data_IF_717972746693
#
_entry.id   IF_717972746693
#
_cell.length_a   1.000
_cell.length_b   1.000
_cell.length_c   1.000
_cell.angle_alpha   90.00
_cell.angle_beta   90.00
_cell.angle_gamma   90.00
#
_symmetry.space_group_name_H-M   'P 1'
#
loop_
_entity.id
_entity.type
_entity.pdbx_description
1 polymer ?
#
# COMPACT_ATOMS: atom_id res chain seq x y z
N UNK A 1 -3.06 -19.89 -1.45
CA UNK A 1 -4.19 -18.22 -1.26
C UNK A 1 -5.33 -18.40 -2.01
N UNK A 2 -5.01 -18.77 -3.70
CA UNK A 2 -6.30 -18.85 -4.19
C UNK A 2 -7.46 -19.77 -3.49
N UNK A 3 -7.45 -21.35 -3.05
CA UNK A 3 -8.25 -22.13 -2.55
C UNK A 3 -8.78 -21.51 -1.17
N UNK A 4 -8.14 -20.63 -0.39
CA UNK A 4 -8.58 -20.11 0.80
C UNK A 4 -9.32 -19.20 0.76
N UNK A 5 -9.31 -18.41 -0.57
CA UNK A 5 -10.23 -17.59 -1.20
C UNK A 5 -11.50 -17.91 -1.42
N UNK A 6 -11.54 -18.78 -2.36
CA UNK A 6 -12.74 -19.60 -2.76
C UNK A 6 -13.76 -20.52 -1.43
N UNK A 7 -12.98 -20.59 -0.43
CA UNK A 7 -13.17 -21.77 1.18
C UNK A 7 -13.88 -20.54 2.22
N UNK A 8 -13.36 -18.91 1.60
CA UNK A 8 -14.30 -18.03 2.44
C UNK A 8 -15.23 -17.85 1.81
N UNK A 9 -15.18 -17.90 0.51
CA UNK A 9 -16.74 -16.97 0.14
C UNK A 9 -17.55 -18.10 -0.02
N UNK A 10 -17.14 -19.35 0.02
CA UNK A 10 -18.12 -20.55 0.67
C UNK A 10 -18.86 -20.23 1.75
N UNK A 11 -17.66 -20.60 2.72
CA UNK A 11 -18.27 -20.27 4.23
C UNK A 11 -19.09 -18.95 4.55
N UNK A 12 -18.64 -17.86 3.58
CA UNK A 12 -19.69 -16.21 3.84
C UNK A 12 -21.14 -16.60 3.07
N UNK A 13 -21.78 -17.55 2.63
CA UNK A 13 -22.54 -18.12 1.83
C UNK A 13 -23.37 -19.09 2.13
N UNK A 14 -22.73 -20.10 3.50
CA UNK A 14 -23.37 -21.13 4.28
C UNK A 14 -23.09 -21.90 3.26
N UNK A 15 -22.33 -22.44 2.25
CA UNK A 15 -22.31 -23.42 1.47
C UNK A 15 -21.85 -24.51 1.66
N UNK A 16 -22.37 -25.96 2.23
CA UNK A 16 -22.15 -27.07 2.60
C UNK A 16 -21.67 -27.75 1.34
N UNK A 17 -20.16 -28.52 1.96
CA UNK A 17 -19.60 -28.45 0.62
C UNK A 17 -19.17 -30.43 1.42
N UNK A 18 -19.30 -31.59 0.43
CA UNK A 18 -18.56 -32.68 1.00
C UNK A 18 -17.17 -33.13 0.17
N UNK A 19 -16.59 -34.11 0.97
CA UNK A 19 -15.37 -34.66 0.26
C UNK A 19 -15.34 -35.61 -0.43
N UNK A 20 -14.56 -35.08 -1.46
CA UNK A 20 -14.57 -35.94 -2.63
C UNK A 20 -13.89 -37.18 -2.05
N UNK A 21 -14.45 -38.55 -2.74
CA UNK A 21 -14.29 -40.07 -2.72
C UNK A 21 -12.21 -39.89 -2.94
N UNK A 22 -12.14 -39.51 -4.22
CA UNK A 22 -10.73 -39.58 -4.84
C UNK A 22 -10.17 -37.69 -5.07
N UNK A 23 -8.81 -37.67 -5.16
CA UNK A 23 -8.45 -36.37 -5.79
C UNK A 23 -7.12 -36.62 -6.61
N UNK A 24 -7.08 -35.79 -7.59
CA UNK A 24 -5.48 -36.21 -8.34
C UNK A 24 -5.40 -34.65 -8.95
N UNK A 25 -3.95 -33.97 -8.32
CA UNK A 25 -3.70 -33.21 -8.97
C UNK A 25 -2.76 -33.01 -9.97
N UNK A 26 -3.37 -32.34 -11.28
CA UNK A 26 -2.43 -32.30 -12.20
C UNK A 26 -1.84 -31.03 -12.57
N UNK A 27 -0.54 -31.13 -11.93
CA UNK A 27 0.78 -29.92 -11.80
C UNK A 27 0.45 -29.15 -13.24
N UNK A 28 0.06 -27.47 -13.07
CA UNK A 28 0.42 -26.37 -13.90
C UNK A 28 -1.31 -26.60 -14.85
N UNK A 29 -2.35 -27.35 -14.10
CA UNK A 29 -3.61 -27.15 -15.16
C UNK A 29 -4.37 -27.22 -13.93
N UNK A 30 -4.45 -28.15 -12.54
CA UNK A 30 -5.89 -27.90 -12.05
C UNK A 30 -6.10 -29.43 -11.10
N UNK A 31 -6.83 -29.63 -10.61
CA UNK A 31 -7.67 -31.11 -10.10
C UNK A 31 -8.88 -31.43 -10.56
N UNK A 32 -8.45 -32.97 -10.35
CA UNK A 32 -9.55 -33.57 -10.31
C UNK A 32 -9.99 -34.81 -9.88
N UNK A 33 -11.26 -34.27 -9.18
CA UNK A 33 -12.10 -35.03 -8.04
C UNK A 33 -12.74 -36.22 -8.52
N UNK A 34 -13.59 -37.12 -7.93
CA UNK A 34 -14.19 -37.95 -7.82
C UNK A 34 -14.99 -37.35 -6.79
N UNK A 35 -16.41 -37.12 -7.51
CA UNK A 35 -17.51 -36.75 -5.66
C UNK A 35 -18.20 -38.03 -6.36
N UNK A 36 -19.69 -38.18 -5.20
CA UNK A 36 -20.70 -39.22 -5.29
C UNK A 36 -21.52 -38.96 -6.70
N UNK A 37 -21.79 -37.53 -7.19
CA UNK A 37 -22.49 -37.36 -8.57
C UNK A 37 -21.72 -37.33 -9.54
N UNK A 38 -20.76 -37.92 -9.59
CA UNK A 38 -19.65 -38.26 -10.73
C UNK A 38 -18.02 -37.34 -10.38
N UNK A 39 -17.25 -37.22 -12.03
CA UNK A 39 -16.37 -36.65 -12.25
C UNK A 39 -16.47 -35.11 -12.10
N UNK A 40 -15.12 -34.65 -11.13
CA UNK A 40 -15.23 -33.21 -11.50
C UNK A 40 -13.83 -32.92 -11.57
N UNK A 41 -14.00 -31.59 -12.60
CA UNK A 41 -12.98 -31.11 -13.01
C UNK A 41 -12.46 -29.00 -12.66
N UNK A 42 -11.66 -28.95 -11.58
CA UNK A 42 -11.59 -28.07 -11.20
C UNK A 42 -10.39 -27.51 -11.84
N UNK A 43 -9.91 -26.27 -12.72
CA UNK A 43 -8.75 -25.72 -12.95
C UNK A 43 -8.63 -24.87 -14.01
N UNK A 44 -6.90 -24.76 -15.04
CA UNK A 44 -7.42 -23.56 -15.92
C UNK A 44 -7.73 -23.92 -17.31
N UNK A 45 -7.85 -23.33 -18.43
CA UNK A 45 -8.27 -23.67 -19.52
C UNK A 45 -7.74 -24.84 -20.11
N UNK A 46 -6.31 -24.76 -19.81
CA UNK A 46 -5.44 -25.95 -20.01
C UNK A 46 -5.99 -27.44 -19.78
N UNK A 47 -6.45 -27.06 -18.43
CA UNK A 47 -7.30 -28.57 -18.09
C UNK A 47 -8.52 -28.82 -18.86
N UNK A 48 -9.66 -28.19 -19.12
CA UNK A 48 -10.60 -28.21 -19.76
C UNK A 48 -10.19 -29.43 -21.22
N UNK A 49 -9.41 -28.40 -21.75
CA UNK A 49 -8.62 -28.72 -23.03
C UNK A 49 -8.13 -30.23 -23.40
N UNK A 50 -7.39 -30.43 -22.10
CA UNK A 50 -6.81 -32.04 -21.81
C UNK A 50 -7.97 -33.32 -21.60
N UNK A 51 -9.38 -32.79 -21.02
CA UNK A 51 -10.37 -33.41 -21.00
C UNK A 51 -11.55 -33.38 -22.35
N UNK A 52 -11.31 -32.60 -22.74
CA UNK A 52 -12.11 -32.63 -24.38
C UNK A 52 -13.20 -31.45 -23.68
N UNK A 53 -13.02 -30.73 -22.71
CA UNK A 53 -14.10 -30.03 -22.20
C UNK A 53 -14.78 -28.52 -23.01
N UNK A 54 -15.76 -28.38 -23.82
CA UNK A 54 -15.46 -27.18 -24.93
C UNK A 54 -16.69 -26.16 -24.01
N UNK A 55 -15.49 -24.71 -23.59
CA UNK A 55 -16.32 -23.64 -23.27
C UNK A 55 -16.47 -23.25 -23.78
N UNK A 56 -17.79 -22.34 -24.17
CA UNK A 56 -18.64 -21.93 -24.25
C UNK A 56 -17.85 -20.23 -24.56
N UNK A 57 -17.80 -19.50 -25.56
CA UNK A 57 -17.66 -17.67 -25.71
C UNK A 57 -17.85 -17.36 -24.22
N UNK A 58 -17.33 -16.96 -23.39
CA UNK A 58 -17.24 -16.01 -22.37
C UNK A 58 -16.12 -14.77 -22.48
N UNK A 59 -16.94 -13.82 -21.75
CA UNK A 59 -16.07 -12.45 -21.89
C UNK A 59 -14.89 -12.93 -21.46
N UNK A 60 -13.49 -12.50 -22.12
CA UNK A 60 -12.27 -12.37 -21.72
C UNK A 60 -12.40 -11.58 -19.82
N UNK A 61 -12.06 -11.83 -19.00
CA UNK A 61 -12.00 -11.03 -17.63
C UNK A 61 -10.82 -10.39 -17.69
N UNK A 62 -11.07 -8.85 -17.80
CA UNK A 62 -9.79 -7.49 -17.83
C UNK A 62 -8.63 -7.81 -17.20
N UNK A 63 -8.67 -8.72 -16.24
CA UNK A 63 -8.35 -8.88 -15.22
C UNK A 63 -8.06 -10.12 -13.94
N UNK A 64 -7.03 -11.34 -13.44
CA UNK A 64 -7.76 -12.39 -12.58
C UNK A 64 -7.21 -13.37 -13.02
N UNK A 65 -7.56 -14.69 -11.54
CA UNK A 65 -7.25 -15.66 -12.44
C UNK A 65 -8.72 -16.62 -12.83
N UNK A 66 -8.85 -17.20 -13.54
CA UNK A 66 -9.90 -17.86 -14.23
C UNK A 66 -9.82 -19.36 -13.64
N UNK A 67 -10.69 -19.89 -12.76
CA UNK A 67 -11.00 -21.14 -12.55
C UNK A 67 -12.05 -21.98 -13.23
N UNK A 68 -11.84 -22.22 -14.25
CA UNK A 68 -13.35 -23.69 -14.80
C UNK A 68 -13.36 -24.62 -13.97
N UNK A 69 -14.86 -24.93 -14.04
CA UNK A 69 -15.20 -26.15 -13.81
C UNK A 69 -16.05 -26.97 -14.29
N UNK A 70 -15.82 -28.15 -14.48
CA UNK A 70 -16.53 -29.27 -15.23
C UNK A 70 -17.09 -30.77 -14.13
N UNK A 71 -18.03 -30.90 -14.70
CA UNK A 71 -18.59 -31.86 -14.02
C UNK A 71 -19.37 -32.98 -14.87
N UNK A 72 -18.77 -33.82 -15.19
CA UNK A 72 -18.86 -35.17 -16.21
C UNK A 72 -18.80 -35.35 -17.50
N UNK A 73 -17.72 -34.28 -17.94
CA UNK A 73 -17.66 -33.67 -19.30
C UNK A 73 -18.04 -32.50 -19.52
N UNK A 74 -19.15 -31.80 -18.53
CA UNK A 74 -20.15 -31.09 -19.47
C UNK A 74 -19.12 -29.70 -18.61
N UNK A 75 -19.38 -28.76 -18.86
CA UNK A 75 -19.06 -27.19 -18.34
C UNK A 75 -19.82 -26.45 -17.30
N UNK A 76 -19.23 -26.20 -16.52
CA UNK A 76 -20.57 -25.90 -15.19
C UNK A 76 -20.50 -24.49 -15.12
N UNK A 77 -19.67 -24.57 -15.34
CA UNK A 77 -19.06 -22.60 -15.19
C UNK A 77 -17.87 -22.20 -14.54
N UNK A 78 -17.60 -21.14 -14.14
CA UNK A 78 -16.10 -20.49 -14.01
C UNK A 78 -15.94 -19.04 -12.79
N UNK A 79 -14.98 -19.21 -11.97
CA UNK A 79 -14.71 -18.47 -11.16
C UNK A 79 -13.54 -17.22 -11.62
N UNK A 80 -13.67 -16.46 -11.23
CA UNK A 80 -12.68 -15.12 -11.37
C UNK A 80 -11.95 -14.79 -9.99
N UNK A 81 -10.77 -14.84 -9.88
CA UNK A 81 -10.30 -14.74 -8.90
C UNK A 81 -9.40 -13.54 -9.41
N UNK A 82 -9.69 -12.20 -8.79
CA UNK A 82 -9.07 -10.94 -8.51
C UNK A 82 -8.23 -10.64 -7.27
N UNK A 83 -7.21 -9.97 -7.75
CA UNK A 83 -7.26 -8.97 -6.05
C UNK A 83 -7.58 -8.07 -6.16
N UNK A 84 -8.80 -7.60 -4.67
CA UNK A 84 -9.06 -6.56 -4.77
C UNK A 84 -8.79 -5.45 -4.09
N UNK A 85 -8.82 -4.55 -4.59
CA UNK A 85 -8.28 -3.23 -4.05
C UNK A 85 -8.82 -3.18 -2.67
N UNK A 86 -7.85 -2.14 -1.57
CA UNK A 86 -8.61 -2.28 0.00
C UNK A 86 -9.14 -1.18 -0.49
N UNK A 87 -10.79 -1.29 0.18
CA UNK A 87 -11.75 -0.11 0.22
C UNK A 87 -11.01 0.98 0.02
N UNK A 88 -10.17 1.60 1.36
CA UNK A 88 -9.47 3.07 1.83
C UNK A 88 -8.61 2.96 0.61
N UNK A 89 -8.23 2.29 -0.04
CA UNK A 89 -7.08 3.01 -1.33
C UNK A 89 -7.75 4.13 -2.43
N UNK A 90 -8.64 3.88 -2.79
CA UNK A 90 -8.70 5.31 -3.42
C UNK A 90 -9.21 6.73 -2.88
N UNK A 91 -9.67 6.82 -1.50
CA UNK A 91 -9.60 7.95 -0.52
C UNK A 91 -8.42 7.96 -0.26
N UNK A 92 -7.34 6.99 -0.05
CA UNK A 92 -5.86 7.65 0.40
C UNK A 92 -5.36 8.15 -1.03
N UNK A 93 -5.36 7.50 -1.91
CA UNK A 93 -4.94 8.17 -3.15
C UNK A 93 -5.14 9.75 -3.25
N UNK A 94 -6.36 9.70 -3.70
CA UNK A 94 -7.29 11.24 -3.93
C UNK A 94 -6.93 12.30 -2.78
N UNK A 95 -6.51 11.48 -1.50
CA UNK A 95 -5.81 12.61 -0.15
C UNK A 95 -4.32 12.72 -0.76
N UNK A 96 -3.72 11.98 -1.23
CA UNK A 96 -1.98 11.82 -1.50
C UNK A 96 -2.23 13.30 -2.57
N UNK A 97 -2.95 13.11 -3.45
CA UNK A 97 -2.84 13.87 -4.59
C UNK A 97 -3.59 15.29 -4.24
N UNK A 98 -4.24 15.51 -3.25
CA UNK A 98 -4.84 16.98 -2.50
C UNK A 98 -3.66 17.35 -1.55
N UNK A 99 -2.88 16.96 -1.15
CA UNK A 99 -1.52 17.11 -0.66
C UNK A 99 -0.41 17.80 -1.61
N UNK A 100 -0.78 17.72 -2.79
CA UNK A 100 0.08 17.88 -4.01
C UNK A 100 1.33 16.99 -4.21
N UNK A 101 0.80 15.73 -4.58
CA UNK A 101 1.79 14.34 -4.49
C UNK A 101 1.23 13.64 -5.57
N UNK A 102 3.07 13.28 -6.20
CA UNK A 102 2.67 12.34 -7.74
C UNK A 102 2.45 10.80 -7.25
N UNK A 103 1.60 9.84 -7.29
CA UNK A 103 1.25 8.91 -7.33
C UNK A 103 1.90 7.85 -8.48
N UNK A 104 2.29 7.43 -7.82
CA UNK A 104 3.30 5.81 -8.35
C UNK A 104 3.37 4.28 -7.96
N UNK A 105 2.83 3.74 -9.24
CA UNK A 105 2.94 2.71 -8.54
C UNK A 105 4.07 1.75 -9.15
N UNK A 106 4.57 0.66 -8.53
CA UNK A 106 5.65 -0.46 -9.35
C UNK A 106 5.09 -1.70 -8.78
N UNK A 107 4.87 -2.74 -9.86
CA UNK A 107 4.31 -3.81 -9.43
C UNK A 107 5.10 -5.14 -10.58
N UNK A 108 5.43 -5.81 -10.37
CA UNK A 108 5.64 -7.20 -10.90
C UNK A 108 4.63 -8.05 -11.90
N UNK A 109 2.89 -7.24 -11.58
CA UNK A 109 2.12 -8.08 -12.25
C UNK A 109 2.33 -7.36 -13.98
N UNK A 110 1.01 -8.24 -14.63
CA UNK A 110 0.89 -7.87 -16.13
C UNK A 110 0.43 -6.58 -16.30
N UNK A 111 1.53 -5.93 -17.04
CA UNK A 111 0.49 -4.97 -17.80
C UNK A 111 -0.94 -4.28 -17.60
N UNK A 112 -1.76 -5.68 -18.31
CA UNK A 112 -3.38 -4.96 -18.01
C UNK A 112 -4.01 -5.04 -16.88
N UNK A 113 -3.29 -5.88 -15.94
CA UNK A 113 -4.15 -5.26 -14.58
C UNK A 113 -3.54 -4.47 -13.83
N UNK A 114 -2.12 -4.46 -14.11
CA UNK A 114 -1.71 -3.16 -13.29
C UNK A 114 -2.37 -1.82 -14.00
N UNK A 115 -2.30 -1.65 -14.99
CA UNK A 115 -3.46 -0.79 -15.52
C UNK A 115 -5.27 -0.52 -15.30
N UNK A 116 -5.50 -1.59 -15.12
CA UNK A 116 -6.42 -2.09 -14.56
C UNK A 116 -7.14 -1.20 -12.98
N UNK A 117 -5.95 -1.86 -12.22
CA UNK A 117 -6.40 -1.65 -10.71
C UNK A 117 -5.35 0.07 -10.52
N UNK A 118 -4.27 0.13 -11.16
CA UNK A 118 -3.74 1.73 -10.87
C UNK A 118 -4.92 2.88 -11.48
N UNK A 119 -5.75 2.73 -12.85
CA UNK A 119 -7.28 3.33 -13.34
C UNK A 119 -7.52 3.53 -12.42
N UNK A 120 -8.40 2.05 -11.88
CA UNK A 120 -9.17 2.19 -10.72
C UNK A 120 -8.81 3.00 -8.94
N UNK A 121 -7.91 2.66 -8.96
CA UNK A 121 -7.35 3.21 -7.74
C UNK A 121 -6.98 4.82 -8.12
N UNK A 122 -6.63 5.14 -8.94
CA UNK A 122 -6.36 6.80 -9.42
C UNK A 122 -5.50 7.08 -9.53
N UNK A 123 -4.32 6.26 -9.63
CA UNK A 123 -2.67 6.20 -9.68
C UNK A 123 -2.24 7.08 -11.04
N UNK A 124 -1.55 8.15 -10.73
CA UNK A 124 -0.95 8.89 -11.99
C UNK A 124 0.06 8.46 -12.91
N UNK A 125 1.08 7.32 -11.98
CA UNK A 125 2.10 6.73 -12.95
C UNK A 125 1.75 5.40 -12.47
N UNK A 126 2.16 4.49 -13.30
CA UNK A 126 2.63 2.75 -13.59
C UNK A 126 3.50 1.86 -14.18
N UNK A 127 4.01 1.16 -13.48
CA UNK A 127 5.69 0.54 -13.86
C UNK A 127 4.90 -1.12 -13.42
N UNK A 128 4.29 -1.89 -14.57
CA UNK A 128 4.37 -3.06 -14.42
C UNK A 128 5.14 -4.12 -15.22
N UNK A 129 5.07 -5.05 -15.10
CA UNK A 129 6.43 -6.22 -15.09
C UNK A 129 7.52 -6.08 -14.87
N UNK A 130 7.78 -5.44 -13.87
CA UNK A 130 9.05 -5.05 -13.21
C UNK A 130 9.77 -6.61 -11.82
N UNK A 131 10.96 -6.53 -12.60
CA UNK A 131 11.63 -7.87 -11.22
C UNK A 131 11.76 -7.12 -10.94
N UNK A 132 12.40 -7.63 -9.22
CA UNK A 132 12.40 -7.00 -7.67
C UNK A 132 13.68 -6.01 -8.14
N UNK A 133 14.73 -6.18 -9.16
CA UNK A 133 16.07 -5.07 -9.52
C UNK A 133 15.62 -4.15 -10.29
N UNK A 134 14.67 -4.13 -10.97
CA UNK A 134 14.19 -3.39 -12.16
C UNK A 134 13.34 -2.74 -11.21
N UNK A 135 12.51 -2.62 -9.95
CA UNK A 135 12.14 -1.74 -8.73
C UNK A 135 12.60 -0.61 -8.75
N UNK A 136 14.21 -0.91 -8.26
CA UNK A 136 14.91 -0.12 -7.99
C UNK A 136 15.43 0.68 -8.81
N UNK A 137 15.32 0.61 -9.71
CA UNK A 137 15.74 1.66 -11.28
C UNK A 137 14.56 2.07 -11.50
N UNK A 138 13.14 1.69 -11.33
CA UNK A 138 12.14 2.69 -11.27
C UNK A 138 12.28 3.75 -10.51
N UNK A 139 11.85 2.83 -9.55
CA UNK A 139 12.51 4.46 -8.19
C UNK A 139 13.49 5.25 -8.76
N UNK A 140 14.54 4.94 -9.12
CA UNK A 140 15.48 6.18 -9.47
C UNK A 140 15.19 7.06 -10.73
N UNK A 141 14.54 6.37 -11.77
CA UNK A 141 13.72 7.09 -12.22
C UNK A 141 12.92 7.96 -12.06
N UNK A 142 11.99 7.91 -10.96
CA UNK A 142 10.94 8.32 -10.17
C UNK A 142 11.15 10.09 -9.64
N UNK A 143 12.45 9.38 -9.24
CA UNK A 143 13.23 10.46 -8.08
C UNK A 143 13.73 11.41 -9.34
N UNK A 144 14.34 11.06 -10.51
CA UNK A 144 14.77 12.34 -11.06
C UNK A 144 14.16 13.32 -11.70
N UNK A 145 12.53 12.66 -11.81
CA UNK A 145 11.74 13.19 -12.77
C UNK A 145 10.69 13.82 -11.38
N UNK A 146 10.50 13.55 -10.58
CA UNK A 146 9.46 14.17 -9.41
C UNK A 146 10.25 14.40 -8.23
N UNK A 147 11.71 14.07 -8.04
CA UNK A 147 12.44 14.78 -6.72
C UNK A 147 12.03 13.61 -5.32
N UNK A 148 12.21 13.94 -4.39
CA UNK A 148 11.79 13.17 -3.51
C UNK A 148 10.99 12.20 -3.43
N UNK A 149 11.22 10.71 -2.88
CA UNK A 149 10.05 9.82 -3.27
C UNK A 149 10.18 9.13 -1.89
N UNK A 150 8.99 8.79 -1.18
CA UNK A 150 8.55 7.97 -0.47
C UNK A 150 8.07 6.25 -0.75
N UNK A 151 8.70 5.46 -0.96
CA UNK A 151 8.02 4.23 -0.97
C UNK A 151 7.44 3.61 0.12
N UNK A 152 6.01 3.12 -0.44
CA UNK A 152 5.48 1.89 0.58
C UNK A 152 5.69 0.45 0.05
N UNK A 153 6.07 -0.29 0.73
CA UNK A 153 5.99 -2.15 0.68
C UNK A 153 5.21 -2.52 1.61
N UNK A 154 5.37 -4.28 1.08
CA UNK A 154 4.72 -5.08 2.01
C UNK A 154 5.90 -6.46 1.99
N UNK A 155 6.41 -6.38 0.87
CA UNK A 155 7.43 -7.92 0.44
C UNK A 155 8.83 -7.81 0.66
N UNK A 156 8.80 -9.24 1.06
CA UNK A 156 10.68 -9.10 1.14
C UNK A 156 11.61 -8.81 -0.25
N UNK A 157 11.03 -9.06 -1.42
CA UNK A 157 11.36 -8.21 -2.68
C UNK A 157 11.13 -6.79 -2.47
N UNK A 158 10.81 -5.85 -1.55
CA UNK A 158 10.73 -4.36 -1.76
C UNK A 158 11.29 -4.25 -0.87
N UNK A 159 12.66 -4.70 0.06
CA UNK A 159 13.46 -4.26 1.10
C UNK A 159 14.40 -3.64 0.89
N UNK A 160 14.70 -3.89 -0.54
CA UNK A 160 16.03 -3.48 -1.06
C UNK A 160 15.91 -1.36 -1.48
N UNK A 161 14.37 -1.11 -2.52
CA UNK A 161 13.73 -0.53 -2.41
C UNK A 161 13.55 0.50 -1.48
N UNK A 162 13.26 -0.32 -0.25
CA UNK A 162 12.56 0.74 0.99
C UNK A 162 13.99 1.21 1.47
N UNK A 163 15.17 0.74 1.21
CA UNK A 163 16.08 1.13 1.51
C UNK A 163 16.91 2.07 0.95
N UNK A 164 16.25 2.11 -0.68
CA UNK A 164 16.75 2.88 -1.80
C UNK A 164 16.27 4.24 -1.99
N UNK A 165 14.72 4.36 -0.69
CA UNK A 165 14.03 5.71 -1.29
C UNK A 165 15.01 6.39 -0.32
N UNK A 166 13.71 7.79 -0.61
CA UNK A 166 14.56 9.11 0.37
C UNK A 166 13.63 8.48 2.12
N UNK A 167 12.68 8.52 2.00
CA UNK A 167 11.79 7.48 2.93
C UNK A 167 11.27 6.40 2.42
N UNK A 168 11.56 5.50 2.89
CA UNK A 168 11.16 4.14 2.96
C UNK A 168 10.24 3.32 3.88
N UNK A 169 8.60 3.05 4.11
CA UNK A 169 7.95 2.72 4.65
C UNK A 169 7.20 1.51 4.57
N UNK A 170 6.93 0.89 5.46
CA UNK A 170 6.23 -0.92 5.41
C UNK A 170 5.55 -0.88 5.84
N UNK A 171 4.34 -1.62 5.89
CA UNK A 171 2.96 -2.09 6.72
C UNK A 171 3.37 -3.20 7.57
N UNK A 172 2.67 -3.04 8.17
CA UNK A 172 2.89 -3.67 9.67
C UNK A 172 2.72 -5.08 9.78
N UNK A 173 1.39 -5.91 8.34
CA UNK A 173 1.46 -7.18 7.27
C UNK A 173 2.26 -7.04 6.77
N UNK A 174 3.94 -6.30 6.67
CA UNK A 174 4.73 -7.14 5.94
C UNK A 174 5.10 -8.13 6.45
N UNK A 175 6.67 -8.37 5.80
CA UNK A 175 6.97 -9.24 5.99
C UNK A 175 8.70 -8.71 6.51
N UNK A 176 8.82 -8.88 7.50
CA UNK A 176 10.09 -9.01 8.88
C UNK A 176 11.29 -8.37 7.74
N UNK A 177 11.88 -8.70 6.93
CA UNK A 177 12.74 -8.27 6.13
C UNK A 177 12.77 -6.42 5.64
N UNK A 178 11.51 -6.32 5.43
CA UNK A 178 10.77 -5.29 4.73
C UNK A 178 10.59 -3.85 5.84
N UNK A 179 9.79 -4.70 6.88
CA UNK A 179 10.40 -3.53 8.03
C UNK A 179 11.26 -3.81 8.67
N UNK A 180 12.43 -4.60 8.58
CA UNK A 180 13.59 -3.95 9.25
C UNK A 180 14.31 -3.17 8.18
N UNK A 181 13.89 -2.87 6.94
CA UNK A 181 14.64 -2.01 6.07
C UNK A 181 13.82 -0.46 6.00
N UNK A 182 12.71 -0.54 6.60
CA UNK A 182 11.38 0.46 6.43
C UNK A 182 12.62 1.80 7.81
N UNK A 183 12.39 3.29 7.18
CA UNK A 183 12.36 4.13 7.77
C UNK A 183 11.07 4.66 8.67
N UNK A 184 9.63 3.85 8.42
CA UNK A 184 8.54 4.34 9.00
C UNK A 184 7.79 2.75 8.97
N UNK A 185 7.21 2.45 9.91
CA UNK A 185 5.70 1.43 9.69
C UNK A 185 4.96 1.81 10.29
N UNK A 186 3.93 1.42 9.38
CA UNK A 186 2.34 1.44 9.58
C UNK A 186 1.78 0.22 10.50
N UNK A 187 1.70 0.41 11.60
CA UNK A 187 1.28 -0.80 12.16
C UNK A 187 0.11 -1.61 11.87
N UNK A 188 -1.08 -0.19 11.15
CA UNK A 188 -2.55 -1.08 10.60
C UNK A 188 -2.20 -0.43 9.18
N UNK A 189 -2.55 -2.04 8.66
CA UNK A 189 -2.40 -1.76 7.45
C UNK A 189 -3.03 -1.26 5.97
N UNK A 190 -3.92 0.12 6.87
CA UNK A 190 -4.61 0.91 6.02
C UNK A 190 -3.67 1.55 5.24
N UNK A 191 -4.47 1.91 4.09
CA UNK A 191 -3.65 2.94 3.04
C UNK A 191 -4.09 4.41 3.39
N UNK A 192 -4.85 4.32 4.21
CA UNK A 192 -5.13 6.25 4.78
C UNK A 192 -4.31 6.30 5.49
N UNK A 193 -3.59 5.79 6.48
CA UNK A 193 -2.28 6.09 7.64
C UNK A 193 -1.01 6.61 6.64
N UNK A 194 -0.89 6.95 5.55
CA UNK A 194 0.01 6.96 4.72
C UNK A 194 -0.07 8.57 4.12
N UNK A 195 -1.63 9.19 3.55
CA UNK A 195 -1.65 11.04 3.76
C UNK A 195 -1.79 11.24 5.28
N UNK A 196 -2.27 10.32 6.04
CA UNK A 196 -2.28 10.95 7.68
C UNK A 196 -1.02 11.58 8.42
N UNK A 197 -0.30 10.45 8.14
CA UNK A 197 1.42 10.34 8.20
C UNK A 197 2.26 11.75 7.59
N UNK A 198 2.07 11.91 6.55
CA UNK A 198 2.32 13.05 5.68
C UNK A 198 1.80 14.44 6.07
N UNK A 199 0.72 14.53 6.36
CA UNK A 199 -0.13 15.75 7.24
C UNK A 199 0.20 16.12 8.47
N UNK A 200 0.36 14.65 9.07
CA UNK A 200 1.38 15.12 10.69
C UNK A 200 2.55 15.57 10.39
N UNK A 201 3.37 14.81 9.71
CA UNK A 201 4.48 15.62 9.51
C UNK A 201 5.08 16.91 9.06
N UNK A 202 3.90 17.21 8.10
CA UNK A 202 4.17 18.54 7.27
C UNK A 202 3.80 19.56 8.36
N UNK A 203 2.87 19.55 9.10
CA UNK A 203 2.33 19.97 10.37
C UNK A 203 3.18 20.07 11.64
N UNK A 204 4.18 19.11 12.26
CA UNK A 204 4.98 19.10 12.72
C UNK A 204 6.11 19.88 12.39
N UNK A 205 6.75 19.98 10.96
CA UNK A 205 8.08 20.75 11.02
C UNK A 205 7.26 22.18 10.25
N UNK A 206 6.11 22.80 9.78
CA UNK A 206 5.88 23.56 10.63
C UNK A 206 5.60 24.43 11.81
N UNK A 207 4.81 23.30 12.87
CA UNK A 207 5.31 24.04 13.85
C UNK A 207 6.47 24.58 14.86
N UNK A 208 7.38 23.57 14.53
CA UNK A 208 9.15 23.62 14.68
C UNK A 208 9.44 24.61 13.94
N UNK A 209 8.95 25.21 12.62
CA UNK A 209 9.62 26.57 12.25
C UNK A 209 8.95 27.97 13.09
N UNK A 210 7.98 27.44 13.33
CA UNK A 210 7.27 28.86 14.04
C UNK A 210 7.99 29.27 15.13
N UNK A 211 7.89 27.84 16.11
CA UNK A 211 8.80 27.68 17.26
C UNK A 211 10.30 28.46 17.22
N UNK A 212 11.03 27.92 15.85
CA UNK A 212 12.49 28.29 15.99
C UNK A 212 12.65 29.90 15.49
N UNK A 213 11.67 30.50 14.62
CA UNK A 213 11.49 31.99 14.49
C UNK A 213 10.91 32.54 15.62
N UNK A 214 10.19 32.14 16.31
CA UNK A 214 9.93 33.34 17.24
C UNK A 214 10.66 33.43 18.44
N UNK A 215 11.56 31.92 18.76
CA UNK A 215 12.33 32.33 19.54
C UNK A 215 13.65 33.27 19.50
N UNK A 216 14.18 33.21 17.53
CA UNK A 216 15.01 33.89 17.27
C UNK A 216 14.53 35.01 17.54
N UNK A 217 13.63 35.45 16.91
CA UNK A 217 13.16 37.03 16.94
C UNK A 217 13.25 37.36 17.90
N UNK A 218 12.88 36.55 19.53
CA UNK A 218 12.36 37.28 20.18
C UNK A 218 14.15 37.43 21.43
N UNK A 219 15.06 36.57 21.02
CA UNK A 219 16.33 36.44 21.62
C UNK A 219 17.02 37.82 21.07
N UNK A 220 17.18 38.18 19.42
CA UNK A 220 17.30 39.03 18.63
C UNK A 220 17.39 40.56 19.48
N UNK A 221 15.54 40.88 19.67
CA UNK A 221 15.15 41.53 20.07
C UNK A 221 15.66 42.11 21.30
N UNK A 222 15.72 41.32 22.47
CA UNK A 222 15.92 41.24 23.51
C UNK A 222 17.75 41.54 23.41
N UNK A 223 18.33 40.98 22.67
CA UNK A 223 19.69 41.44 22.53
C UNK A 223 19.95 42.51 22.07
N UNK A 224 19.17 43.29 21.25
CA UNK A 224 19.24 44.93 20.46
C UNK A 224 19.04 46.12 21.49
N UNK A 225 17.66 45.60 22.44
CA UNK A 225 17.27 46.41 23.75
C UNK A 225 18.52 46.68 24.59
N UNK A 226 19.23 45.25 24.63
CA UNK A 226 20.28 44.75 25.65
C UNK A 226 21.71 46.12 25.14
N UNK A 227 22.09 46.24 23.94
CA UNK A 227 23.02 47.00 23.22
C UNK A 227 22.69 48.54 23.58
N UNK A 228 21.17 48.68 23.45
CA UNK A 228 20.60 50.21 23.72
C UNK A 228 20.94 50.51 25.23
N UNK A 229 20.78 49.33 25.83
CA UNK A 229 21.37 50.34 27.19
C UNK A 229 19.56 49.58 28.55
N UNK A 230 18.56 49.15 27.56
CA UNK A 230 17.29 48.91 28.15
C UNK A 230 16.71 47.55 28.52
N UNK A 231 17.79 46.72 28.00
CA UNK A 231 17.39 45.10 29.10
C UNK A 231 17.90 44.95 30.45
N UNK A 232 17.14 44.37 30.88
CA UNK A 232 16.86 43.69 32.94
C UNK A 232 17.07 42.71 32.21
N UNK A 233 18.02 42.00 33.83
CA UNK A 233 18.26 40.52 33.79
C UNK A 233 16.42 39.53 33.58
N UNK A 234 15.43 40.08 33.59
CA UNK A 234 13.81 39.44 34.00
C UNK A 234 13.64 39.48 32.17
N UNK A 235 13.97 40.62 31.27
CA UNK A 235 14.06 40.16 30.12
C UNK A 235 14.80 38.83 29.50
N UNK A 236 15.81 38.97 30.11
CA UNK A 236 16.75 37.79 29.59
C UNK A 236 16.29 36.51 30.18
N UNK A 237 15.39 36.19 30.88
CA UNK A 237 15.13 35.18 31.89
C UNK A 237 13.85 34.63 31.22
N UNK A 238 12.78 35.76 30.59
CA UNK A 238 11.82 35.29 29.53
C UNK A 238 12.32 34.84 28.66
N UNK A 239 13.54 35.76 27.34
CA UNK A 239 13.17 35.12 26.54
C UNK A 239 14.16 33.86 26.07
N UNK A 240 14.73 33.66 27.54
CA UNK A 240 15.49 31.52 27.38
C UNK A 240 14.63 31.19 28.07
N UNK A 241 13.95 31.00 29.12
CA UNK A 241 12.83 30.29 29.47
C UNK A 241 11.73 30.47 29.55
N UNK A 242 10.98 31.08 29.35
CA UNK A 242 9.51 31.51 29.05
C UNK A 242 9.27 31.81 27.71
N UNK A 243 10.19 32.24 26.47
CA UNK A 243 9.87 31.63 25.25
C UNK A 243 9.84 30.23 24.91
N UNK A 244 10.91 29.34 25.61
CA UNK A 244 10.89 27.73 25.48
C UNK A 244 9.09 27.26 25.98
N UNK A 245 8.80 27.86 26.90
CA UNK A 245 7.69 27.19 27.81
C UNK A 245 6.39 27.32 26.41
N UNK A 246 6.33 28.90 25.92
CA UNK A 246 5.49 29.17 24.83
C UNK A 246 5.53 28.03 23.99
N UNK A 247 7.00 27.44 23.15
CA UNK A 247 7.05 26.88 22.51
C UNK A 247 6.49 25.37 22.61
N UNK A 248 6.85 25.10 23.81
CA UNK A 248 6.64 23.80 24.21
C UNK A 248 4.58 24.11 24.11
N UNK A 249 3.98 24.75 24.34
CA UNK A 249 2.78 24.99 24.39
C UNK A 249 1.82 24.84 22.66
N UNK A 250 3.01 25.95 22.13
CA UNK A 250 2.88 25.40 21.01
C UNK A 250 2.88 24.30 20.45
N UNK A 251 3.62 23.67 20.45
CA UNK A 251 4.23 21.95 20.02
C UNK A 251 3.15 21.02 20.27
N UNK A 252 2.32 21.42 21.66
CA UNK A 252 1.00 20.03 22.39
C UNK A 252 0.28 20.52 21.29
N UNK A 253 -0.15 21.54 20.34
CA UNK A 253 -1.34 21.53 19.15
C UNK A 253 -1.44 20.28 18.30
N UNK A 254 -0.38 19.57 18.33
CA UNK A 254 0.14 19.03 17.22
C UNK A 254 -1.01 17.31 17.94
N UNK A 255 -1.13 17.22 19.00
CA UNK A 255 -1.44 16.76 19.70
C UNK A 255 -3.11 16.55 19.46
N UNK A 256 -3.87 17.49 19.12
CA UNK A 256 -5.21 17.76 18.61
C UNK A 256 -5.71 17.82 17.29
N UNK A 257 -4.22 17.42 16.43
CA UNK A 257 -4.71 17.57 15.02
C UNK A 257 -5.17 16.15 14.58
N UNK A 258 -6.24 15.71 14.42
CA UNK A 258 -6.64 14.29 13.81
C UNK A 258 -6.61 14.54 12.44
#
# INVERSE_FOLDING_TARGET
PIANSIVAAAKGREIQFEKPISLEEISGHGIVAEMPEGKVLCGNRKLMDKFGVTIGELKEAAYGSEVFMAVNGTFAGYMLISDTIKPDAKEAIASLKKLGLHTVMLTGDSEDSAQAVGKDAGIDEIYAKLLPEDKLNALKKVRQAHGTVMFVGDGINDAPVLAGADVGAAMGSGADAAIEAADAVFMNSNVDAIPQSIAIARSTNRIAWQNVIFALVIKIAVMILGLAGHANMWMAVFADTGVAMICVLNSIRILYKK
#
